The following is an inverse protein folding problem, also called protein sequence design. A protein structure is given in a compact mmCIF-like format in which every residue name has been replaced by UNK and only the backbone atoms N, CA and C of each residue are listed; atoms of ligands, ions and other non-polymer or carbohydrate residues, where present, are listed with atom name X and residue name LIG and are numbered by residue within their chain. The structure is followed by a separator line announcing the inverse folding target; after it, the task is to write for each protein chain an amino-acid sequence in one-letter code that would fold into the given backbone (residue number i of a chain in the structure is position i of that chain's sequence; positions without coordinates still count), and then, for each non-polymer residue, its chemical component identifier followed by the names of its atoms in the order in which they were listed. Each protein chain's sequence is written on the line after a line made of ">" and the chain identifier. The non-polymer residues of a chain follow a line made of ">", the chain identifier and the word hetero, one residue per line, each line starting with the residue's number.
data_IF_061044080496
#
_entry.id   IF_061044080496
#
_cell.length_a   1.000
_cell.length_b   1.000
_cell.length_c   1.000
_cell.angle_alpha   90.00
_cell.angle_beta   90.00
_cell.angle_gamma   90.00
#
_symmetry.space_group_name_H-M   'P 1'
#
loop_
_entity.id
_entity.type
_entity.pdbx_description
1 polymer ?
#
# COMPACT_ATOMS: atom_id res chain seq x y z
N UNK A 1 32.59 33.75 -31.90
CA UNK A 1 32.17 32.92 -30.03
C UNK A 1 30.79 32.08 -30.63
N UNK A 2 30.91 30.99 -31.39
CA UNK A 2 29.69 29.99 -31.60
C UNK A 2 28.97 29.65 -29.97
N UNK A 3 27.36 30.27 -29.93
CA UNK A 3 26.65 29.45 -29.05
C UNK A 3 26.62 28.39 -28.53
N UNK A 4 25.94 27.57 -28.09
CA UNK A 4 25.72 26.50 -27.28
C UNK A 4 25.21 25.39 -28.68
N UNK A 5 25.25 24.27 -28.49
CA UNK A 5 25.32 23.59 -29.26
C UNK A 5 23.37 23.26 -29.15
N UNK A 6 22.90 22.58 -29.91
CA UNK A 6 21.30 22.10 -30.02
C UNK A 6 20.82 21.08 -29.09
N UNK A 7 21.85 20.37 -29.20
CA UNK A 7 22.10 19.34 -28.07
C UNK A 7 21.83 19.56 -27.01
N UNK A 8 22.92 20.21 -26.58
CA UNK A 8 22.70 20.73 -25.38
C UNK A 8 21.60 21.95 -24.92
N UNK A 9 20.84 22.79 -25.42
CA UNK A 9 19.78 23.33 -25.28
C UNK A 9 18.42 22.24 -25.04
N UNK A 10 18.75 21.28 -26.17
CA UNK A 10 17.11 20.16 -25.70
C UNK A 10 17.50 19.55 -24.44
N UNK A 11 18.91 19.11 -24.24
CA UNK A 11 19.21 18.07 -23.03
C UNK A 11 18.49 19.20 -21.74
N UNK A 12 18.96 20.60 -21.83
CA UNK A 12 18.77 21.47 -20.63
C UNK A 12 17.08 21.82 -20.59
N UNK A 13 16.09 21.50 -21.05
CA UNK A 13 15.05 21.56 -21.62
C UNK A 13 14.48 20.62 -21.08
N UNK A 14 14.75 18.96 -21.67
CA UNK A 14 14.38 17.70 -20.97
C UNK A 14 14.71 17.53 -19.62
N UNK A 15 15.59 18.14 -19.10
CA UNK A 15 15.98 18.23 -17.99
C UNK A 15 15.29 18.97 -16.96
N UNK A 16 14.76 20.12 -17.34
CA UNK A 16 13.88 21.10 -16.40
C UNK A 16 12.98 20.66 -16.92
N UNK A 17 12.10 19.87 -17.30
CA UNK A 17 10.84 19.43 -17.94
C UNK A 17 10.75 18.58 -16.25
N UNK A 18 11.78 17.55 -16.76
CA UNK A 18 11.80 16.11 -15.73
C UNK A 18 11.78 16.58 -14.49
N UNK A 19 12.21 17.97 -14.03
CA UNK A 19 12.77 18.14 -12.84
C UNK A 19 11.43 18.95 -12.57
N UNK A 20 10.92 19.78 -13.18
CA UNK A 20 9.41 20.45 -12.95
C UNK A 20 8.65 19.40 -12.67
N UNK A 21 8.48 18.09 -13.63
CA UNK A 21 7.27 17.13 -13.51
C UNK A 21 7.32 16.58 -11.74
N UNK A 22 8.71 16.06 -11.96
CA UNK A 22 8.51 14.90 -10.54
C UNK A 22 8.57 15.79 -9.34
N UNK A 23 9.64 17.09 -9.46
CA UNK A 23 9.49 17.52 -7.67
C UNK A 23 8.07 18.90 -7.57
N UNK A 24 8.03 19.17 -9.06
CA UNK A 24 6.59 20.48 -8.70
C UNK A 24 5.53 19.22 -8.56
N UNK A 25 4.88 17.68 -9.15
CA UNK A 25 4.52 16.94 -8.48
C UNK A 25 4.45 16.75 -7.04
N UNK A 26 5.73 16.06 -6.95
CA UNK A 26 5.59 15.98 -5.05
C UNK A 26 5.18 17.03 -4.09
N UNK A 27 5.45 18.38 -4.90
CA UNK A 27 5.05 19.44 -3.96
C UNK A 27 3.44 19.66 -3.66
N UNK A 28 3.24 19.49 -5.11
CA UNK A 28 1.55 19.54 -5.13
C UNK A 28 0.93 18.68 -4.44
N UNK A 29 1.47 17.27 -4.41
CA UNK A 29 0.95 16.57 -3.87
C UNK A 29 1.23 16.67 -2.21
N UNK A 30 2.43 17.34 -1.44
CA UNK A 30 2.47 17.05 -0.31
C UNK A 30 1.85 18.52 -0.08
N UNK A 31 1.19 19.11 -0.85
CA UNK A 31 0.55 20.64 -0.28
C UNK A 31 -1.20 19.94 -0.07
N UNK A 32 -1.56 18.90 -1.54
CA UNK A 32 -2.90 18.56 -1.23
C UNK A 32 -2.81 17.21 -0.29
N UNK A 33 -1.74 16.87 0.11
CA UNK A 33 -1.90 16.16 1.06
C UNK A 33 -2.18 16.67 2.93
N UNK A 34 -2.25 18.05 2.61
CA UNK A 34 -2.16 18.95 4.03
C UNK A 34 -3.31 19.49 3.89
N UNK A 35 -3.93 19.74 3.12
CA UNK A 35 -5.76 20.08 2.38
C UNK A 35 -6.39 19.37 2.23
N UNK A 36 -6.48 17.64 1.67
CA UNK A 36 -7.24 17.02 2.39
C UNK A 36 -7.79 16.60 3.16
N UNK A 37 -8.91 15.97 3.28
CA UNK A 37 -9.25 15.36 5.04
C UNK A 37 -8.24 13.81 4.86
N UNK A 38 -8.48 13.49 3.83
CA UNK A 38 -7.22 12.14 3.94
C UNK A 38 -6.70 12.17 2.52
N UNK A 39 -5.90 11.29 2.48
CA UNK A 39 -4.84 11.09 1.39
C UNK A 39 -4.12 9.43 1.57
N UNK A 40 -4.74 8.95 0.47
CA UNK A 40 -3.82 7.52 0.25
C UNK A 40 -2.34 7.46 -0.12
N UNK A 41 -1.77 7.98 1.15
CA UNK A 41 -0.20 8.09 0.89
C UNK A 41 0.19 7.31 2.07
N UNK A 42 0.93 6.59 2.20
CA UNK A 42 1.94 6.39 3.43
C UNK A 42 2.86 7.13 4.12
N UNK A 43 3.27 8.09 3.44
CA UNK A 43 4.15 9.15 3.93
C UNK A 43 3.90 10.12 2.87
N UNK A 44 4.11 11.68 3.25
CA UNK A 44 3.89 12.90 2.73
C UNK A 44 5.37 12.91 1.87
N UNK A 45 4.96 13.88 0.49
CA UNK A 45 6.52 13.56 0.20
C UNK A 45 7.36 14.85 1.00
N UNK A 46 8.29 14.82 1.02
CA UNK A 46 9.08 16.00 1.42
C UNK A 46 9.64 17.17 1.12
N UNK A 47 8.12 18.00 1.35
CA UNK A 47 8.57 19.46 1.46
C UNK A 47 9.81 20.42 1.13
N UNK A 48 10.48 19.67 2.12
CA UNK A 48 11.54 20.59 2.20
C UNK A 48 12.27 19.98 1.26
N UNK A 49 12.92 18.81 0.87
CA UNK A 49 13.28 18.46 -0.07
C UNK A 49 13.25 18.66 -1.24
N UNK A 50 12.03 19.06 -2.00
CA UNK A 50 11.76 18.96 -3.26
C UNK A 50 11.95 20.51 -3.62
N UNK A 51 11.39 21.64 -2.48
CA UNK A 51 12.23 22.99 -2.52
C UNK A 51 13.54 23.22 -2.56
N UNK A 52 14.19 22.32 -2.09
CA UNK A 52 15.53 22.79 -1.80
C UNK A 52 15.94 22.30 -3.34
N UNK A 53 15.44 21.10 -4.08
CA UNK A 53 15.75 20.41 -5.57
C UNK A 53 15.15 22.30 -6.72
N UNK A 54 14.04 21.96 -6.28
CA UNK A 54 13.53 23.40 -7.07
C UNK A 54 14.00 24.79 -7.25
N UNK A 55 14.39 25.30 -6.32
CA UNK A 55 15.13 26.32 -5.59
C UNK A 55 17.01 26.34 -6.32
N UNK A 56 17.29 25.23 -6.44
CA UNK A 56 19.18 24.37 -7.10
C UNK A 56 18.20 24.51 -8.73
N UNK A 57 17.09 24.17 -9.20
CA UNK A 57 16.67 24.30 -10.49
C UNK A 57 16.95 25.85 -10.71
N UNK A 58 15.91 26.52 -10.09
CA UNK A 58 15.94 28.05 -10.45
C UNK A 58 17.53 28.95 -10.67
N UNK A 59 18.36 28.55 -9.95
CA UNK A 59 19.53 28.84 -10.11
C UNK A 59 20.47 28.21 -11.04
N UNK A 60 20.11 26.83 -11.66
CA UNK A 60 20.74 26.35 -12.40
C UNK A 60 20.06 27.17 -13.83
N UNK A 61 18.70 27.18 -13.97
CA UNK A 61 17.91 28.22 -15.01
C UNK A 61 18.83 29.68 -15.44
N UNK A 62 18.88 30.58 -14.08
CA UNK A 62 19.11 31.76 -13.92
C UNK A 62 20.26 31.76 -14.46
N UNK A 63 21.57 30.63 -13.71
CA UNK A 63 22.96 30.89 -14.72
C UNK A 63 22.89 30.72 -16.15
N UNK A 64 22.08 28.99 -16.34
CA UNK A 64 21.42 29.32 -18.15
C UNK A 64 21.35 30.24 -19.20
N UNK A 65 20.55 30.66 -18.29
CA UNK A 65 20.01 32.28 -18.82
C UNK A 65 21.26 33.13 -19.08
N UNK A 66 22.08 33.66 -18.24
CA UNK A 66 22.91 34.81 -18.11
C UNK A 66 24.40 33.91 -19.12
N UNK A 67 24.28 32.49 -18.87
CA UNK A 67 25.35 32.04 -20.18
C UNK A 67 24.95 32.39 -21.41
N UNK A 68 23.77 32.20 -22.09
CA UNK A 68 22.85 32.32 -23.12
C UNK A 68 22.92 34.16 -23.49
N UNK A 69 22.70 34.69 -22.57
CA UNK A 69 22.62 36.17 -22.78
C UNK A 69 24.04 37.01 -22.92
N UNK A 70 25.09 36.10 -22.31
CA UNK A 70 26.57 36.64 -22.46
C UNK A 70 27.23 35.78 -23.56
N UNK A 71 26.50 35.16 -24.51
CA UNK A 71 26.99 34.33 -25.49
C UNK A 71 28.09 33.27 -24.99
N UNK A 72 28.02 32.94 -23.99
CA UNK A 72 29.00 32.03 -23.68
C UNK A 72 29.33 30.99 -24.52
N UNK A 73 30.52 30.21 -24.45
CA UNK A 73 30.67 28.93 -25.44
C UNK A 73 30.22 27.84 -24.91
N UNK A 74 29.94 26.66 -25.77
CA UNK A 74 29.49 25.69 -25.34
C UNK A 74 30.37 25.01 -24.38
N UNK A 75 31.64 25.05 -24.32
CA UNK A 75 32.45 24.82 -22.87
C UNK A 75 31.87 25.44 -21.53
N UNK A 76 31.20 26.44 -21.26
CA UNK A 76 30.45 27.26 -19.93
C UNK A 76 29.89 26.30 -19.34
N UNK A 77 30.53 26.06 -18.04
CA UNK A 77 30.06 25.10 -16.46
C UNK A 77 28.22 24.89 -16.45
N UNK A 78 28.02 26.38 -16.78
CA UNK A 78 26.36 26.58 -16.30
C UNK A 78 25.40 25.82 -17.26
N UNK A 79 26.11 25.27 -18.39
CA UNK A 79 25.00 24.55 -19.18
C UNK A 79 24.85 23.04 -18.77
N UNK A 80 26.15 22.43 -17.91
CA UNK A 80 25.49 21.78 -17.37
C UNK A 80 25.15 21.14 -15.94
N UNK A 81 24.89 22.26 -15.42
CA UNK A 81 24.21 22.29 -13.64
C UNK A 81 22.58 21.41 -13.68
N UNK A 82 21.68 21.72 -14.67
CA UNK A 82 20.48 20.71 -14.96
C UNK A 82 20.46 19.66 -14.90
N UNK A 83 21.56 19.06 -15.69
CA UNK A 83 21.59 17.65 -15.89
C UNK A 83 22.18 16.89 -14.68
N UNK A 84 23.26 17.71 -14.19
CA UNK A 84 24.13 17.17 -12.90
C UNK A 84 23.08 16.84 -12.26
N UNK A 85 22.55 18.41 -11.48
CA UNK A 85 21.09 18.45 -10.49
C UNK A 85 20.17 16.92 -10.64
N UNK A 86 19.57 17.11 -11.84
CA UNK A 86 18.75 15.81 -12.50
C UNK A 86 19.29 14.51 -11.51
N UNK A 87 21.20 14.11 -12.80
CA UNK A 87 21.18 12.75 -12.04
C UNK A 87 21.65 12.73 -10.84
N UNK A 88 22.04 13.64 -10.21
CA UNK A 88 22.16 13.47 -8.65
C UNK A 88 21.17 13.12 -7.80
N UNK A 89 19.97 14.19 -7.93
CA UNK A 89 18.95 14.07 -7.53
C UNK A 89 17.53 13.04 -7.34
N UNK A 90 17.87 12.05 -8.95
CA UNK A 90 17.35 10.77 -9.05
C UNK A 90 18.11 9.77 -8.14
N UNK A 91 19.09 10.03 -7.93
CA UNK A 91 20.47 9.04 -7.45
C UNK A 91 19.90 8.91 -6.41
N UNK A 92 19.75 10.15 -5.04
CA UNK A 92 19.22 10.27 -4.06
C UNK A 92 18.08 9.45 -4.11
N UNK A 93 16.78 10.00 -4.88
CA UNK A 93 15.46 9.38 -4.97
C UNK A 93 15.98 7.58 -4.68
N UNK A 94 16.60 6.88 -5.56
CA UNK A 94 16.68 5.85 -5.72
C UNK A 94 17.27 5.21 -4.35
N UNK A 95 18.08 6.01 -3.59
CA UNK A 95 18.55 5.45 -2.70
C UNK A 95 18.21 5.08 -1.43
N UNK A 96 17.19 6.69 -1.23
CA UNK A 96 15.91 6.66 -0.58
C UNK A 96 14.42 5.69 -0.43
N UNK A 97 14.48 5.27 -1.62
CA UNK A 97 13.21 4.56 -2.00
C UNK A 97 13.81 2.55 -2.04
N UNK A 98 14.75 2.34 -1.84
CA UNK A 98 15.46 0.63 -1.51
C UNK A 98 14.73 0.21 -0.18
N UNK A 99 14.17 0.97 0.68
CA UNK A 99 13.81 0.69 2.24
C UNK A 99 12.11 0.54 1.93
N UNK A 100 11.74 1.20 1.08
CA UNK A 100 10.24 1.18 1.47
C UNK A 100 9.32 0.18 0.37
N UNK A 101 8.36 -0.53 0.68
CA UNK A 101 7.29 -1.34 0.17
C UNK A 101 6.41 -0.86 -0.69
N UNK A 102 6.96 -1.66 -2.28
CA UNK A 102 6.37 -1.31 -3.54
C UNK A 102 4.32 -1.30 -3.19
N UNK A 103 3.90 -1.46 -2.31
CA UNK A 103 2.58 -1.70 -1.94
C UNK A 103 2.14 -0.11 -1.53
N UNK A 104 0.38 0.06 -2.75
CA UNK A 104 -0.36 1.20 -2.19
C UNK A 104 -1.21 1.42 -1.40
N UNK A 105 -1.36 2.12 -0.99
CA UNK A 105 -2.53 2.33 0.35
C UNK A 105 -3.70 1.46 -0.01
N UNK A 106 -4.53 1.46 -0.73
CA UNK A 106 -5.43 0.49 -1.14
C UNK A 106 -5.16 -1.22 -0.67
N UNK A 107 -4.10 -1.40 -1.58
CA UNK A 107 -3.97 -3.07 -1.15
C UNK A 107 -3.05 -3.34 0.09
N UNK A 108 -2.40 -2.15 0.77
CA UNK A 108 -2.22 -2.28 1.76
C UNK A 108 -3.14 -2.63 2.93
N UNK A 109 -4.82 -1.32 2.61
CA UNK A 109 -5.95 -1.73 3.42
C UNK A 109 -6.48 -3.25 3.21
N UNK A 110 -6.45 -3.55 1.80
CA UNK A 110 -6.75 -5.01 1.81
C UNK A 110 -6.28 -5.90 2.33
N UNK A 111 -4.87 -5.74 2.55
CA UNK A 111 -4.41 -6.85 3.74
C UNK A 111 -4.47 -6.89 4.58
N UNK A 112 -4.59 -5.82 5.25
CA UNK A 112 -5.42 -5.75 6.49
C UNK A 112 -6.63 -6.30 6.96
N UNK A 113 -7.97 -6.28 5.40
CA UNK A 113 -8.91 -6.96 5.61
C UNK A 113 -8.86 -7.55 5.71
N UNK A 114 -8.12 -8.43 5.02
CA UNK A 114 -7.86 -9.90 4.98
C UNK A 114 -7.75 -10.90 6.09
N UNK A 115 -6.41 -9.62 6.63
CA UNK A 115 -5.66 -10.57 7.86
C UNK A 115 -6.99 -10.68 9.07
N UNK A 116 -7.35 -9.51 9.20
CA UNK A 116 -8.86 -9.51 10.13
C UNK A 116 -9.76 -10.39 9.89
N UNK A 117 -9.88 -10.46 8.28
CA UNK A 117 -11.39 -11.91 8.41
C UNK A 117 -10.72 -12.88 8.94
N UNK A 118 -9.44 -13.64 8.49
CA UNK A 118 -8.89 -14.62 8.92
C UNK A 118 -8.80 -15.27 9.99
N UNK A 119 -8.40 -13.76 11.18
CA UNK A 119 -8.58 -13.84 12.86
C UNK A 119 -9.80 -13.88 13.19
N UNK A 120 -10.91 -12.93 12.90
CA UNK A 120 -12.09 -12.99 13.08
C UNK A 120 -12.78 -14.25 12.49
N UNK A 121 -12.75 -14.72 11.35
CA UNK A 121 -13.35 -16.55 11.14
C UNK A 121 -12.63 -17.26 12.47
N UNK A 122 -11.40 -17.46 12.58
CA UNK A 122 -11.22 -18.40 13.68
C UNK A 122 -11.97 -18.65 15.04
N UNK A 123 -12.04 -16.86 15.35
CA UNK A 123 -13.87 -16.57 16.58
C UNK A 123 -14.69 -16.82 16.60
N UNK A 124 -15.55 -17.78 15.20
CA UNK A 124 -16.83 -17.73 14.84
C UNK A 124 -16.96 -18.93 15.18
N UNK A 125 -18.12 -19.10 15.97
CA UNK A 125 -18.55 -20.68 16.21
C UNK A 125 -19.63 -21.69 15.10
N UNK A 126 -20.08 -22.11 15.09
CA UNK A 126 -20.85 -23.00 14.64
C UNK A 126 -22.60 -22.62 14.31
N UNK A 127 -22.62 -21.61 15.97
CA UNK A 127 -23.99 -21.19 15.72
C UNK A 127 -23.72 -19.72 15.31
N UNK A 128 -22.64 -18.94 15.29
CA UNK A 128 -22.61 -17.63 15.28
C UNK A 128 -21.06 -17.20 15.31
N UNK A 129 -21.27 -15.81 14.43
CA UNK A 129 -20.10 -14.69 14.11
C UNK A 129 -19.83 -14.20 15.67
N UNK A 130 -18.47 -14.00 15.60
CA UNK A 130 -18.22 -12.83 16.88
C UNK A 130 -18.67 -11.42 16.81
N UNK A 131 -20.02 -10.73 17.67
CA UNK A 131 -20.22 -9.77 17.88
C UNK A 131 -20.13 -8.75 18.78
N UNK A 132 -19.41 -8.77 19.61
CA UNK A 132 -18.72 -8.12 20.47
C UNK A 132 -17.46 -7.51 19.97
N UNK A 133 -17.44 -6.03 20.39
CA UNK A 133 -16.65 -5.61 20.04
C UNK A 133 -15.25 -5.59 20.63
N UNK A 134 -15.27 -6.06 22.21
CA UNK A 134 -14.20 -5.80 23.21
C UNK A 134 -13.93 -7.54 22.30
N UNK A 135 -14.30 -8.35 21.89
CA UNK A 135 -13.65 -9.95 21.50
C UNK A 135 -12.88 -9.39 20.10
N UNK A 136 -13.15 -8.56 19.25
CA UNK A 136 -12.84 -8.48 18.02
C UNK A 136 -11.94 -6.99 17.91
N UNK A 137 -11.43 -6.20 19.26
CA UNK A 137 -11.03 -5.19 19.26
C UNK A 137 -9.00 -5.24 19.41
N UNK A 138 -8.71 -6.74 20.12
CA UNK A 138 -7.56 -7.12 20.06
C UNK A 138 -7.33 -7.25 18.75
N UNK A 139 -7.82 -7.91 17.44
CA UNK A 139 -7.63 -8.47 16.11
C UNK A 139 -7.46 -7.04 15.50
N UNK A 140 -7.88 -6.10 15.64
CA UNK A 140 -7.52 -4.81 15.27
C UNK A 140 -6.93 -3.94 15.50
N UNK A 141 -6.07 -4.36 16.72
CA UNK A 141 -4.71 -3.73 17.38
C UNK A 141 -3.49 -4.29 17.22
N UNK A 142 -4.08 -5.34 16.70
CA UNK A 142 -2.86 -6.03 16.18
C UNK A 142 -2.13 -6.39 14.57
N UNK A 143 -3.42 -5.03 13.88
CA UNK A 143 -3.27 -4.72 12.61
C UNK A 143 -2.02 -3.29 12.49
N UNK A 144 -1.80 -3.00 13.40
CA UNK A 144 -0.79 -1.24 13.98
C UNK A 144 -1.33 -0.27 12.86
N UNK A 145 -0.99 0.22 12.46
CA UNK A 145 -1.39 1.92 11.68
C UNK A 145 -1.77 1.47 10.30
N UNK A 146 -3.15 2.19 9.72
CA UNK A 146 -3.63 2.23 8.57
C UNK A 146 -2.88 3.11 7.56
N UNK A 147 -3.01 2.44 6.51
CA UNK A 147 -2.09 3.16 5.17
C UNK A 147 -2.45 5.01 4.89
N UNK A 148 -3.09 5.53 6.01
CA UNK A 148 -3.55 6.68 5.08
C UNK A 148 -3.13 8.08 6.22
N UNK A 149 -2.93 9.32 5.54
CA UNK A 149 -3.03 10.10 6.18
C UNK A 149 -4.09 11.32 6.63
N UNK A 150 -4.26 11.65 7.78
CA UNK A 150 -5.38 12.54 7.89
C UNK A 150 -5.17 13.54 8.21
N UNK A 151 -5.05 15.19 6.92
CA UNK A 151 -4.54 16.36 6.97
C UNK A 151 -2.92 16.33 6.93
N UNK A 152 -2.58 15.40 6.20
CA UNK A 152 -1.21 14.78 6.33
C UNK A 152 -0.49 14.36 7.57
N UNK A 153 -1.09 13.97 8.26
CA UNK A 153 -0.67 13.65 9.59
C UNK A 153 -1.23 11.90 9.38
N UNK A 154 -0.33 11.13 9.71
CA UNK A 154 -0.39 9.54 9.47
C UNK A 154 -1.65 9.14 10.71
N UNK A 155 -2.24 8.34 10.07
CA UNK A 155 -3.44 8.29 10.99
C UNK A 155 -2.81 6.90 11.81
N UNK A 156 -3.09 7.22 13.37
CA UNK A 156 -2.47 6.56 14.17
C UNK A 156 -2.42 4.76 14.42
N UNK A 157 -3.56 4.16 14.39
CA UNK A 157 -4.09 2.87 14.50
C UNK A 157 -5.96 2.70 14.02
N UNK A 158 -5.64 1.76 13.72
CA UNK A 158 -6.95 1.41 13.33
C UNK A 158 -7.86 1.39 14.53
N UNK A 159 -9.69 1.72 14.05
CA UNK A 159 -10.18 1.56 14.95
C UNK A 159 -11.78 0.99 14.55
N UNK A 160 -12.47 0.19 15.59
CA UNK A 160 -13.35 -0.84 15.03
C UNK A 160 -14.90 0.07 15.45
N UNK A 161 -15.88 -0.66 14.51
CA UNK A 161 -17.58 -0.29 14.89
C UNK A 161 -18.01 -1.63 13.77
N UNK A 162 -18.45 -1.77 15.32
CA UNK A 162 -19.51 -2.96 14.97
C UNK A 162 -21.05 -2.45 15.06
N UNK A 163 -21.74 -3.27 13.36
CA UNK A 163 -22.94 -2.73 13.39
C UNK A 163 -23.89 -4.17 13.33
N UNK A 164 -25.28 -4.34 13.87
CA UNK A 164 -25.85 -5.28 14.05
C UNK A 164 -27.24 -5.63 13.00
N UNK A 165 -27.96 -6.43 12.17
CA UNK A 165 -28.92 -6.16 11.39
C UNK A 165 -28.74 -5.84 9.95
N UNK A 166 -27.71 -6.31 9.55
CA UNK A 166 -27.47 -5.59 7.89
C UNK A 166 -27.56 -6.96 7.09
N UNK A 167 -28.07 -6.34 5.67
CA UNK A 167 -28.02 -6.91 4.36
C UNK A 167 -27.13 -7.26 4.22
N UNK A 168 -25.93 -6.53 4.28
CA UNK A 168 -24.58 -6.62 3.86
C UNK A 168 -23.92 -5.69 3.67
N UNK A 169 -22.67 -5.40 3.13
CA UNK A 169 -21.46 -4.82 3.63
C UNK A 169 -21.82 -3.39 2.99
N UNK A 170 -21.20 -2.49 4.28
CA UNK A 170 -21.43 -1.09 4.20
C UNK A 170 -20.76 -0.59 3.04
N UNK A 171 -21.61 0.06 2.34
CA UNK A 171 -21.67 0.96 1.46
C UNK A 171 -21.23 2.65 1.42
N UNK A 172 -21.41 2.63 2.74
CA UNK A 172 -21.05 4.38 2.78
C UNK A 172 -21.16 4.52 4.37
N UNK A 173 -19.91 5.52 4.68
CA UNK A 173 -19.65 5.54 5.73
C UNK A 173 -19.47 7.35 6.49
N UNK A 174 -20.44 7.83 6.24
CA UNK A 174 -20.04 9.47 6.05
C UNK A 174 -20.17 9.75 7.71
N UNK A 175 -18.40 10.49 7.36
CA UNK A 175 -18.48 11.30 9.57
C UNK A 175 -17.74 9.89 10.14
N UNK A 176 -17.23 9.17 9.06
CA UNK A 176 -16.16 8.21 9.94
C UNK A 176 -14.99 8.24 9.88
N UNK A 177 -14.34 7.82 10.74
CA UNK A 177 -12.73 8.18 10.76
C UNK A 177 -12.09 7.19 9.54
N UNK A 178 -10.73 8.09 8.56
CA UNK A 178 -10.30 6.89 8.12
C UNK A 178 -9.43 5.87 8.89
N UNK A 179 -9.10 4.48 8.43
CA UNK A 179 -8.75 3.42 9.33
C UNK A 179 -9.82 3.03 10.04
N UNK A 180 -11.18 3.10 10.05
CA UNK A 180 -12.13 2.28 10.67
C UNK A 180 -12.33 0.93 10.03
N UNK A 181 -12.75 -0.09 10.26
CA UNK A 181 -13.07 -1.43 10.01
C UNK A 181 -14.38 -0.82 10.62
N UNK A 182 -15.63 -1.32 9.67
CA UNK A 182 -16.99 -1.19 9.93
C UNK A 182 -17.31 -2.86 9.77
N UNK A 183 -17.50 -3.45 10.75
CA UNK A 183 -17.74 -5.21 10.94
C UNK A 183 -19.37 -4.99 11.31
N UNK A 184 -20.01 -5.62 10.21
CA UNK A 184 -21.46 -5.32 10.06
C UNK A 184 -22.16 -6.90 10.16
N UNK A 185 -22.59 -7.44 10.99
CA UNK A 185 -23.37 -8.45 11.78
C UNK A 185 -24.83 -8.67 10.76
N UNK A 186 -25.20 -9.71 10.01
CA UNK A 186 -26.05 -10.04 9.67
C UNK A 186 -27.41 -10.08 10.28
N UNK A 187 -28.59 -10.21 10.26
CA UNK A 187 -29.51 -10.46 10.94
C UNK A 187 -29.97 -11.50 11.98
N UNK A 188 -29.26 -12.90 10.81
CA UNK A 188 -29.33 -14.35 11.75
C UNK A 188 -27.91 -13.85 12.36
N UNK A 189 -27.64 -13.48 12.73
CA UNK A 189 -25.76 -13.55 13.38
C UNK A 189 -24.78 -14.97 12.78
N UNK A 190 -25.25 -15.27 11.68
CA UNK A 190 -24.01 -16.33 10.87
C UNK A 190 -23.33 -15.76 9.83
N UNK A 191 -23.68 -14.71 9.40
CA UNK A 191 -22.96 -13.71 8.88
C UNK A 191 -22.31 -12.50 9.01
N UNK A 192 -21.26 -12.15 8.90
CA UNK A 192 -20.79 -10.29 8.82
C UNK A 192 -19.95 -10.01 8.02
N UNK A 193 -19.96 -8.78 7.25
CA UNK A 193 -19.33 -8.23 6.30
C UNK A 193 -18.12 -7.20 7.35
N UNK A 194 -16.49 -7.15 6.90
CA UNK A 194 -16.10 -6.38 7.10
C UNK A 194 -15.67 -5.02 5.70
N UNK A 195 -15.87 -4.25 5.99
CA UNK A 195 -15.18 -3.30 4.97
C UNK A 195 -14.44 -2.14 6.21
N UNK A 196 -13.32 -1.20 5.13
CA UNK A 196 -12.61 -0.37 5.51
C UNK A 196 -13.07 1.01 5.21
N UNK A 197 -12.71 1.99 6.11
CA UNK A 197 -12.97 3.43 5.97
C UNK A 197 -11.92 3.65 5.48
N UNK A 198 -11.68 4.86 4.05
CA UNK A 198 -10.12 4.82 3.54
C UNK A 198 -10.86 6.33 2.92
N UNK A 199 -10.19 5.80 1.29
CA UNK A 199 -10.62 6.17 0.18
C UNK A 199 -10.37 4.81 -0.81
N UNK A 200 -11.69 5.36 -1.92
CA UNK A 200 -11.27 4.30 -3.15
C UNK A 200 -10.31 4.10 -3.93
N UNK A 201 -10.08 3.12 -4.55
CA UNK A 201 -8.77 2.99 -4.73
C UNK A 201 -8.06 3.80 -6.11
N UNK A 202 -9.09 4.09 -6.67
CA UNK A 202 -9.12 4.99 -7.72
C UNK A 202 -9.11 6.64 -6.92
N UNK A 203 -9.21 6.96 -5.61
CA UNK A 203 -8.92 8.03 -5.26
C UNK A 203 -7.90 8.74 -4.37
N UNK A 204 -6.98 9.58 -4.59
CA UNK A 204 -5.52 9.59 -3.79
C UNK A 204 -5.73 10.77 -2.75
N UNK A 205 -7.17 11.45 -3.03
CA UNK A 205 -7.16 12.19 -2.19
C UNK A 205 -8.64 12.91 -1.93
N UNK A 206 -9.05 13.22 -0.65
CA UNK A 206 -10.61 13.17 -0.94
C UNK A 206 -11.25 13.15 0.72
N UNK A 207 -12.14 13.05 0.96
CA UNK A 207 -12.85 12.97 1.86
C UNK A 207 -13.06 11.13 2.24
N UNK A 208 -12.95 11.21 3.68
CA UNK A 208 -13.22 9.53 3.72
C UNK A 208 -14.69 8.49 3.32
N UNK A 209 -14.26 8.13 2.54
CA UNK A 209 -15.01 7.05 1.96
C UNK A 209 -15.22 5.19 2.30
N UNK A 210 -15.70 4.64 2.06
CA UNK A 210 -15.63 3.20 2.38
C UNK A 210 -14.63 2.65 0.96
N UNK A 211 -13.77 1.54 1.28
CA UNK A 211 -12.47 1.54 0.54
C UNK A 211 -13.41 0.69 -1.03
N UNK A 212 -13.31 1.08 -1.95
CA UNK A 212 -13.44 0.59 -3.09
C UNK A 212 -12.79 0.12 -4.68
N UNK A 213 -13.07 -0.72 -5.20
CA UNK A 213 -12.55 -0.66 -6.24
C UNK A 213 -13.47 -1.17 -7.54
N UNK A 214 -12.97 -0.04 -8.42
CA UNK A 214 -14.50 -0.10 -9.69
C UNK A 214 -16.00 0.44 -9.45
N UNK A 215 -15.91 1.15 -7.85
CA UNK A 215 -17.49 1.20 -7.69
C UNK A 215 -17.60 0.75 -6.37
N UNK A 216 -17.77 -0.56 -6.31
CA UNK A 216 -17.80 -1.65 -5.53
C UNK A 216 -16.85 -1.71 -4.43
N UNK A 217 -17.73 -1.85 -2.88
CA UNK A 217 -16.88 -1.52 -1.87
C UNK A 217 -16.01 -2.92 -1.35
N UNK A 218 -15.07 -3.12 -1.72
CA UNK A 218 -14.08 -4.07 -1.17
C UNK A 218 -14.29 -4.42 0.58
N UNK A 219 -14.84 -5.93 0.29
CA UNK A 219 -15.41 -6.11 1.80
C UNK A 219 -14.68 -7.46 1.79
N UNK A 220 -14.74 -7.85 3.13
CA UNK A 220 -13.94 -9.23 3.66
C UNK A 220 -15.37 -9.91 3.84
N UNK A 221 -15.79 -11.41 4.00
CA UNK A 221 -16.96 -12.18 4.96
C UNK A 221 -16.24 -12.87 6.01
N UNK A 222 -17.06 -12.54 7.30
CA UNK A 222 -16.82 -13.79 8.14
C UNK A 222 -18.31 -14.61 8.39
N UNK A 223 -17.45 -15.68 8.45
CA UNK A 223 -19.13 -16.95 8.29
C UNK A 223 -18.64 -17.99 9.37
N UNK A 224 -19.73 -18.48 10.19
CA UNK A 224 -20.32 -19.24 10.72
C UNK A 224 -19.19 -20.54 10.52
N UNK A 225 -18.73 -21.31 10.83
CA UNK A 225 -18.29 -22.60 10.94
C UNK A 225 -19.17 -23.60 10.14
N UNK A 226 -18.58 -24.06 8.87
CA UNK A 226 -19.46 -25.17 8.57
C UNK A 226 -19.08 -26.49 9.66
N UNK A 227 -19.90 -27.14 10.22
CA UNK A 227 -19.14 -28.25 10.76
C UNK A 227 -18.35 -28.98 9.45
N UNK A 228 -16.85 -29.68 9.91
CA UNK A 228 -16.55 -30.17 9.40
C UNK A 228 -17.00 -31.64 9.39
N UNK A 229 -17.81 -32.19 8.93
CA UNK A 229 -18.12 -33.79 8.88
C UNK A 229 -16.70 -34.07 9.04
N UNK A 230 -16.03 -34.65 10.07
CA UNK A 230 -14.84 -35.53 10.37
C UNK A 230 -14.68 -36.91 9.27
N UNK A 231 -14.05 -36.70 8.21
CA UNK A 231 -13.55 -37.41 7.88
C UNK A 231 -11.87 -37.88 8.37
N UNK A 232 -12.48 -38.71 9.58
CA UNK A 232 -11.15 -39.78 10.02
C UNK A 232 -11.76 -40.42 9.13
N UNK A 233 -10.82 -40.39 7.81
CA UNK A 233 -10.26 -41.30 7.07
C UNK A 233 -9.90 -42.19 7.42
N UNK A 234 -10.22 -43.54 7.89
CA UNK A 234 -9.96 -44.40 8.73
C UNK A 234 -8.83 -44.92 7.93
N UNK A 235 -7.51 -45.02 8.56
CA UNK A 235 -6.01 -45.32 8.89
C UNK A 235 -6.29 -46.52 7.85
N UNK A 236 -6.07 -46.55 6.48
CA UNK A 236 -5.74 -47.90 5.72
C UNK A 236 -4.48 -48.21 6.54
N UNK A 237 -4.58 -49.72 7.04
CA UNK A 237 -4.32 -50.69 7.86
C UNK A 237 -3.22 -51.17 6.73
N UNK A 238 -2.45 -50.66 5.92
CA UNK A 238 -1.52 -51.21 5.32
C UNK A 238 -0.42 -52.53 6.36
N UNK A 239 -1.17 -53.79 6.07
CA UNK A 239 -0.78 -54.88 6.43
C UNK A 239 0.28 -55.64 5.90
N UNK A 240 1.43 -55.24 6.72
CA UNK A 240 2.69 -55.37 5.64
C UNK A 240 2.78 -56.68 5.57
N UNK A 241 2.76 -57.72 4.51
CA UNK A 241 2.76 -59.02 4.56
C UNK A 241 4.22 -59.78 5.21
N UNK A 242 4.05 -60.17 6.69
CA UNK A 242 4.82 -60.93 6.89
C UNK A 242 5.08 -62.20 5.70
N UNK A 243 6.60 -61.96 5.32
CA UNK A 243 7.34 -63.16 4.90
C UNK A 243 7.96 -63.95 5.58
N UNK A 244 7.67 -65.25 6.38
CA UNK A 244 7.93 -66.33 6.94
C UNK A 244 7.64 -67.56 6.03
N UNK A 245 9.19 -67.98 5.30
CA UNK A 245 9.18 -69.00 5.23
C UNK A 245 10.68 -69.32 4.56
N UNK A 246 11.53 -70.25 5.07
CA UNK A 246 11.89 -71.45 5.74
C UNK A 246 12.82 -72.21 4.52
N UNK A 247 14.12 -71.96 5.13
CA UNK A 247 14.91 -73.52 5.09
C UNK A 247 16.20 -73.09 3.44
N UNK A 248 17.30 -73.09 4.55
CA UNK A 248 18.65 -73.52 3.80
C UNK A 248 18.95 -74.40 2.65
N UNK A 249 20.10 -73.89 1.24
CA UNK A 249 20.73 -74.81 1.13
C UNK A 249 21.99 -73.73 0.65
N UNK A 250 22.98 -74.96 0.85
CA UNK A 250 24.16 -74.78 1.76
C UNK A 250 25.54 -74.09 -0.24
N UNK A 251 26.54 -73.40 0.36
CA UNK A 251 27.72 -73.83 0.10
C UNK A 251 27.70 -73.20 -1.86
N UNK A 252 28.86 -72.01 -2.10
CA UNK A 252 30.01 -72.11 -2.03
C UNK A 252 30.77 -70.87 -2.63
N UNK A 253 31.67 -69.97 -2.27
CA UNK A 253 32.01 -69.27 -3.54
C UNK A 253 33.37 -70.03 -4.28
N UNK A 254 33.66 -69.11 -5.67
CA UNK A 254 35.20 -68.54 -5.40
C UNK A 254 34.14 -67.13 -6.08
#
# INVERSE_FOLDING_TARGET
>A
MSGPSYKTLLANVVCLGALGWIYGGDLSDALRARTAEVSALLTPPSVVRTSIVLGLAGVGVAVFLAGLLRKKPEGFKGYRLLPILLVVTLFLDLVLAEGKTPLDSPELGAVALRRFQAEAQKLATVEAVPSREQVLQPLVDALGAPPYLERGVPVPAYTLQVRTGCEGPVRDAPGTRPGTLLYCVARDGKQAWVTLVGLPAEVRFGAPAVLSVRGEPRSAAVRTQVPEENDVVPGIDLEIPTVVDGGAATSSSP
#
